data_IF_041884418335
#
_entry.id   IF_041884418335
#
_cell.length_a   1.000
_cell.length_b   1.000
_cell.length_c   1.000
_cell.angle_alpha   90.00
_cell.angle_beta   90.00
_cell.angle_gamma   90.00
#
_symmetry.space_group_name_H-M   'P 1'
#
loop_
_entity.id
_entity.type
_entity.pdbx_description
1 polymer ?
#
# COMPACT_ATOMS: atom_id res chain seq x y z
N UNK A 1 -27.94 -0.63 -17.25
CA UNK A 1 -27.88 -1.09 -15.60
C UNK A 1 -27.72 -2.69 -15.62
N UNK A 2 -28.69 -3.52 -17.10
CA UNK A 2 -28.64 -4.64 -16.84
C UNK A 2 -27.10 -5.75 -16.79
N UNK A 3 -26.46 -4.95 -17.15
CA UNK A 3 -24.86 -5.74 -17.51
C UNK A 3 -23.85 -5.64 -16.25
N UNK A 4 -24.17 -4.92 -15.30
CA UNK A 4 -23.43 -5.40 -13.77
C UNK A 4 -24.25 -6.27 -13.31
N UNK A 5 -25.75 -6.49 -13.54
CA UNK A 5 -27.02 -7.63 -12.41
C UNK A 5 -26.35 -8.48 -13.09
N UNK A 6 -26.21 -9.06 -14.66
CA UNK A 6 -25.73 -10.05 -15.45
C UNK A 6 -24.07 -10.57 -15.13
N UNK A 7 -23.25 -9.75 -15.37
CA UNK A 7 -22.48 -9.89 -14.38
C UNK A 7 -22.00 -10.63 -13.01
N UNK A 8 -23.01 -10.02 -12.33
CA UNK A 8 -22.97 -10.84 -10.59
C UNK A 8 -23.75 -12.12 -10.82
N UNK A 9 -24.39 -12.21 -11.54
CA UNK A 9 -25.39 -13.89 -11.86
C UNK A 9 -24.36 -14.82 -12.37
N UNK A 10 -23.33 -14.48 -13.49
CA UNK A 10 -22.64 -14.97 -13.76
C UNK A 10 -21.46 -15.66 -12.80
N UNK A 11 -20.88 -14.29 -12.06
CA UNK A 11 -20.11 -14.59 -11.10
C UNK A 11 -20.16 -16.07 -10.25
N UNK A 12 -21.46 -15.50 -9.42
CA UNK A 12 -22.17 -16.16 -8.67
C UNK A 12 -22.21 -17.70 -9.10
N UNK A 13 -22.62 -18.02 -10.63
CA UNK A 13 -22.99 -19.02 -10.64
C UNK A 13 -21.64 -19.55 -11.05
N UNK A 14 -20.86 -19.23 -11.15
CA UNK A 14 -18.95 -20.04 -11.62
C UNK A 14 -18.06 -20.41 -10.28
N UNK A 15 -18.68 -19.14 -9.62
CA UNK A 15 -17.65 -19.05 -8.15
C UNK A 15 -17.98 -21.00 -7.60
N UNK A 16 -16.98 -21.22 -7.22
CA UNK A 16 -18.04 -22.48 -5.92
C UNK A 16 -18.00 -21.59 -4.65
N UNK A 17 -18.96 -22.41 -4.19
CA UNK A 17 -20.15 -21.62 -3.21
C UNK A 17 -18.61 -22.14 -2.07
N UNK A 18 -18.00 -20.98 -1.45
CA UNK A 18 -16.95 -20.81 -0.28
C UNK A 18 -17.51 -22.01 0.50
N UNK A 19 -16.59 -23.40 0.80
CA UNK A 19 -17.06 -24.65 2.31
C UNK A 19 -16.23 -23.62 3.13
N UNK A 20 -16.90 -23.05 3.61
CA UNK A 20 -16.00 -22.52 5.39
C UNK A 20 -15.90 -23.90 6.02
N UNK A 21 -14.77 -24.42 6.62
CA UNK A 21 -14.54 -24.86 7.40
C UNK A 21 -14.41 -24.53 8.75
N UNK A 22 -15.14 -24.35 9.59
CA UNK A 22 -14.80 -23.42 10.92
C UNK A 22 -14.16 -24.50 12.08
N UNK A 23 -12.54 -24.48 11.35
CA UNK A 23 -11.14 -24.93 12.67
C UNK A 23 -11.67 -23.73 14.17
N UNK A 24 -11.71 -24.98 15.03
CA UNK A 24 -11.74 -23.95 16.32
C UNK A 24 -10.38 -23.32 16.11
N UNK A 25 -10.17 -22.05 15.93
CA UNK A 25 -8.95 -21.38 16.17
C UNK A 25 -9.71 -20.52 17.53
N UNK A 26 -8.69 -20.38 18.46
CA UNK A 26 -8.81 -19.53 19.96
C UNK A 26 -8.75 -18.12 19.57
N UNK A 27 -9.82 -17.33 18.44
CA UNK A 27 -10.04 -16.20 18.12
C UNK A 27 -11.01 -15.33 18.80
N UNK A 28 -10.35 -14.13 19.22
CA UNK A 28 -11.12 -13.64 20.16
C UNK A 28 -12.47 -12.79 19.35
N UNK A 29 -13.68 -13.41 20.02
CA UNK A 29 -14.87 -12.79 19.51
C UNK A 29 -14.96 -11.33 19.52
N UNK A 30 -15.76 -10.23 19.41
CA UNK A 30 -16.65 -9.08 20.05
C UNK A 30 -16.94 -9.29 21.55
N UNK A 31 -17.20 -10.42 21.81
CA UNK A 31 -17.70 -10.43 22.79
C UNK A 31 -16.83 -10.85 24.17
N UNK A 32 -15.67 -11.07 23.89
CA UNK A 32 -14.53 -10.89 25.18
C UNK A 32 -14.63 -9.29 25.45
N UNK A 33 -13.85 -9.98 26.84
CA UNK A 33 -13.24 -8.38 27.55
C UNK A 33 -11.90 -8.41 27.41
N UNK A 34 -11.74 -7.43 26.30
CA UNK A 34 -9.91 -7.34 26.18
C UNK A 34 -9.45 -6.61 27.17
N UNK A 35 -8.70 -6.99 27.97
CA UNK A 35 -7.82 -5.94 28.86
C UNK A 35 -6.05 -6.65 28.89
N UNK A 36 -5.59 -5.68 27.88
CA UNK A 36 -3.99 -6.41 27.33
C UNK A 36 -3.35 -5.21 26.73
N UNK A 37 -2.09 -4.99 26.61
CA UNK A 37 -1.00 -4.31 25.96
C UNK A 37 0.07 -4.50 25.16
N UNK A 38 0.58 -4.24 24.16
CA UNK A 38 1.03 -3.83 23.10
C UNK A 38 1.72 -3.18 22.72
N UNK A 39 3.29 -3.36 22.34
CA UNK A 39 3.60 -2.39 21.45
C UNK A 39 3.93 -2.56 19.67
N UNK A 40 3.55 -2.14 18.88
CA UNK A 40 4.25 -2.40 17.56
C UNK A 40 5.62 -2.31 17.66
N UNK A 41 6.02 -3.20 16.82
CA UNK A 41 7.65 -3.44 16.60
C UNK A 41 7.82 -2.63 15.34
N UNK A 42 6.83 -2.94 14.50
CA UNK A 42 7.41 -2.20 13.48
C UNK A 42 6.65 -0.92 13.04
N UNK A 43 6.89 -0.21 11.86
CA UNK A 43 5.86 0.76 11.32
C UNK A 43 4.78 0.14 10.25
N UNK A 44 4.16 0.73 10.12
CA UNK A 44 3.11 0.65 8.95
C UNK A 44 2.79 1.63 8.20
N UNK A 45 3.05 1.59 7.01
CA UNK A 45 3.87 0.62 6.49
C UNK A 45 5.39 0.63 6.43
N UNK A 46 6.01 -0.12 6.38
CA UNK A 46 7.57 -0.54 7.10
C UNK A 46 8.38 -0.04 5.83
N UNK A 47 8.06 0.81 4.54
CA UNK A 47 9.01 1.37 4.06
C UNK A 47 8.41 2.35 3.29
N UNK A 48 8.90 3.52 2.45
CA UNK A 48 7.91 4.37 1.90
C UNK A 48 7.24 3.35 0.60
N UNK A 49 6.27 3.79 0.67
CA UNK A 49 5.32 2.95 -0.36
C UNK A 49 4.85 4.29 -1.37
N UNK A 50 4.48 3.69 -2.88
CA UNK A 50 3.59 4.59 -3.99
C UNK A 50 2.52 4.64 -3.58
N UNK A 51 1.78 5.55 -3.69
CA UNK A 51 0.21 5.56 -3.59
C UNK A 51 -0.78 5.57 -4.80
N UNK A 52 0.19 5.76 -6.01
CA UNK A 52 -0.07 5.86 -7.21
C UNK A 52 0.46 4.78 -8.60
N UNK A 53 0.34 4.40 -9.29
CA UNK A 53 1.26 4.10 -10.67
C UNK A 53 1.78 4.81 -11.48
N UNK A 54 3.18 5.08 -11.90
CA UNK A 54 3.67 6.12 -12.58
C UNK A 54 5.26 6.10 -12.70
N UNK A 55 5.89 7.03 -12.59
CA UNK A 55 7.32 6.89 -12.35
C UNK A 55 7.63 7.81 -10.92
N UNK A 56 8.66 7.56 -10.49
CA UNK A 56 9.24 7.87 -9.47
C UNK A 56 10.79 8.94 -9.89
N UNK A 57 10.74 10.18 -9.70
CA UNK A 57 12.19 11.30 -9.51
C UNK A 57 11.99 11.63 -8.25
N UNK A 58 13.44 11.91 -8.59
CA UNK A 58 13.74 13.12 -6.99
C UNK A 58 14.08 14.51 -7.36
N UNK A 59 13.74 15.13 -8.36
CA UNK A 59 13.83 16.68 -8.73
C UNK A 59 12.58 16.77 -10.06
N UNK A 60 11.93 18.01 -9.77
CA UNK A 60 10.74 18.17 -10.94
C UNK A 60 11.51 18.68 -12.22
N UNK A 61 11.62 17.57 -13.35
CA UNK A 61 12.06 17.92 -14.43
C UNK A 61 10.99 17.52 -15.80
N UNK A 62 11.06 18.12 -16.87
CA UNK A 62 10.18 17.43 -17.95
C UNK A 62 10.23 16.42 -18.99
N UNK A 63 11.92 15.60 -18.55
CA UNK A 63 12.19 14.34 -18.98
C UNK A 63 12.78 13.76 -17.81
N UNK A 64 12.60 12.75 -18.04
CA UNK A 64 13.28 11.42 -17.68
C UNK A 64 14.03 10.25 -18.17
N UNK A 65 14.97 9.79 -17.92
CA UNK A 65 15.58 8.70 -18.30
C UNK A 65 15.11 7.65 -17.53
N UNK A 66 14.92 6.49 -18.02
CA UNK A 66 14.59 5.04 -17.65
C UNK A 66 15.80 4.68 -17.03
N UNK A 67 15.38 4.36 -15.09
CA UNK A 67 16.60 3.40 -14.60
C UNK A 67 16.32 2.47 -14.43
N UNK A 68 15.27 2.19 -14.13
CA UNK A 68 14.88 0.72 -13.68
C UNK A 68 12.91 0.69 -13.50
N UNK A 69 12.62 -0.83 -12.57
CA UNK A 69 11.91 -0.87 -11.82
C UNK A 69 11.39 -1.37 -10.90
N UNK A 70 10.44 -0.70 -9.86
CA UNK A 70 9.85 -1.34 -8.33
C UNK A 70 9.39 -2.50 -8.63
N UNK A 71 9.54 -3.04 -7.43
CA UNK A 71 8.97 -4.72 -7.32
C UNK A 71 7.82 -4.43 -6.23
N UNK A 72 6.59 -5.42 -6.28
CA UNK A 72 6.07 -5.02 -5.14
C UNK A 72 6.02 -5.53 -3.29
N UNK A 73 7.07 -6.45 -3.44
CA UNK A 73 7.31 -7.28 -2.87
C UNK A 73 9.20 -7.25 -2.11
N UNK A 74 9.33 -6.27 -3.08
CA UNK A 74 11.02 -6.27 -2.79
C UNK A 74 11.45 -4.97 -2.81
N UNK A 75 12.13 -4.07 -1.89
CA UNK A 75 12.78 -3.35 -1.78
C UNK A 75 14.04 -3.20 -2.51
N UNK A 76 13.93 -2.26 -3.46
CA UNK A 76 15.21 -2.12 -4.10
C UNK A 76 16.29 -0.42 -4.21
N UNK A 77 16.90 -0.45 -3.65
CA UNK A 77 17.57 0.45 -3.41
C UNK A 77 18.16 1.55 -4.40
N UNK A 78 17.35 1.90 -6.18
CA UNK A 78 18.03 2.61 -6.70
C UNK A 78 18.67 3.88 -6.11
N UNK A 79 20.17 4.06 -6.74
CA UNK A 79 20.76 5.47 -6.81
C UNK A 79 20.66 6.27 -8.27
N UNK A 80 19.20 7.13 -7.97
CA UNK A 80 19.18 7.75 -9.32
C UNK A 80 19.53 9.31 -9.28
N UNK A 81 19.95 9.60 -9.99
CA UNK A 81 20.52 11.07 -10.82
C UNK A 81 18.89 11.92 -10.92
N UNK A 82 19.15 13.14 -11.32
CA UNK A 82 18.27 14.70 -10.84
C UNK A 82 17.36 13.71 -12.55
N UNK A 83 17.76 13.32 -13.43
CA UNK A 83 17.08 13.49 -14.59
C UNK A 83 16.65 11.42 -14.83
N UNK A 84 16.70 10.82 -13.73
CA UNK A 84 16.62 9.91 -13.98
C UNK A 84 15.07 9.20 -13.46
N UNK A 85 14.71 8.45 -13.36
CA UNK A 85 13.49 7.77 -12.82
C UNK A 85 13.33 6.04 -13.09
N UNK A 86 12.49 5.95 -12.02
CA UNK A 86 11.85 4.29 -11.98
C UNK A 86 10.45 4.32 -12.41
N UNK A 87 10.24 3.14 -12.63
CA UNK A 87 8.71 2.95 -13.01
C UNK A 87 8.28 2.45 -11.25
N UNK A 88 7.24 2.79 -11.19
CA UNK A 88 6.27 2.40 -9.89
C UNK A 88 4.98 1.85 -9.90
N UNK A 89 4.94 1.05 -9.25
CA UNK A 89 3.21 0.21 -9.46
C UNK A 89 2.60 0.98 -7.82
N UNK A 90 1.23 1.21 -7.83
CA UNK A 90 0.81 1.48 -6.65
C UNK A 90 1.01 -0.16 -5.72
N UNK A 91 1.33 0.69 -4.50
CA UNK A 91 1.95 -0.19 -3.48
C UNK A 91 3.16 -0.63 -3.40
N UNK A 92 3.84 -0.13 -4.23
CA UNK A 92 5.44 -0.50 -4.32
C UNK A 92 6.02 -0.18 -3.71
N UNK A 93 7.17 -0.61 -2.88
CA UNK A 93 8.12 -0.15 -2.22
C UNK A 93 9.11 1.03 -3.08
N UNK A 94 9.55 2.05 -2.41
CA UNK A 94 9.61 3.20 -3.30
C UNK A 94 11.56 3.86 -2.44
N UNK A 95 12.36 3.47 -2.97
CA UNK A 95 13.89 4.11 -2.82
C UNK A 95 13.88 5.71 -2.07
N UNK A 96 14.57 5.87 -0.47
CA UNK A 96 13.84 7.02 -0.10
C UNK A 96 14.79 8.47 -1.42
N UNK A 97 15.32 8.14 -1.96
CA UNK A 97 15.70 9.03 -2.93
C UNK A 97 14.39 9.72 -3.58
N UNK A 98 12.99 8.88 -3.68
CA UNK A 98 12.27 9.12 -4.39
C UNK A 98 11.67 10.34 -3.61
N UNK A 99 11.58 11.65 -4.15
CA UNK A 99 10.99 12.75 -3.43
C UNK A 99 8.94 12.87 -4.38
N UNK A 100 9.06 12.16 -5.10
CA UNK A 100 7.62 12.42 -6.31
C UNK A 100 7.41 11.33 -6.92
N UNK A 101 6.27 10.94 -6.88
CA UNK A 101 5.49 10.27 -7.83
C UNK A 101 4.48 10.80 -8.83
N UNK A 102 5.15 10.47 -10.69
CA UNK A 102 4.13 11.16 -11.26
C UNK A 102 2.92 10.38 -11.69
N UNK A 103 2.52 10.72 -12.14
CA UNK A 103 1.10 9.52 -12.36
C UNK A 103 1.37 8.93 -14.20
N UNK A 104 1.12 8.01 -14.13
CA UNK A 104 1.25 7.62 -15.45
C UNK A 104 0.10 8.41 -16.55
N UNK A 105 -0.99 9.34 -16.57
CA UNK A 105 -1.97 9.67 -17.39
C UNK A 105 -1.46 11.22 -17.75
N UNK A 106 -0.34 11.58 -17.04
CA UNK A 106 0.84 12.78 -17.43
C UNK A 106 2.07 12.76 -17.70
N UNK A 107 2.18 12.00 -18.60
CA UNK A 107 3.59 11.80 -19.24
C UNK A 107 3.24 10.60 -20.41
N UNK A 108 4.02 10.41 -21.58
CA UNK A 108 4.50 10.07 -22.53
C UNK A 108 5.48 9.64 -22.62
N UNK A 109 5.82 7.81 -23.11
CA UNK A 109 6.70 7.18 -23.10
C UNK A 109 7.68 6.67 -24.04
N UNK A 110 8.94 7.02 -24.73
CA UNK A 110 9.24 6.98 -25.83
C UNK A 110 10.76 6.10 -26.17
N UNK A 111 10.62 4.72 -25.79
CA UNK A 111 11.94 3.96 -25.41
C UNK A 111 11.98 4.55 -23.63
N UNK A 112 13.75 4.42 -23.81
CA UNK A 112 13.57 4.50 -22.06
C UNK A 112 13.35 6.30 -21.27
N UNK A 113 13.10 7.13 -22.47
CA UNK A 113 12.71 8.65 -22.36
C UNK A 113 11.01 8.90 -21.89
N UNK A 114 10.92 9.31 -20.58
CA UNK A 114 9.89 10.28 -20.25
C UNK A 114 9.60 11.10 -20.34
N UNK A 115 8.47 12.14 -21.51
CA UNK A 115 8.31 13.29 -21.26
C UNK A 115 7.21 13.59 -21.04
N UNK A 116 6.95 14.63 -19.52
CA UNK A 116 6.15 15.07 -18.85
C UNK A 116 5.47 16.25 -19.38
N UNK A 117 3.71 15.78 -19.33
CA UNK A 117 3.02 16.75 -19.67
C UNK A 117 3.15 18.22 -18.90
N UNK A 118 1.92 19.33 -18.80
CA UNK A 118 1.65 19.89 -17.47
C UNK A 118 1.35 19.20 -16.93
N UNK A 119 1.74 18.82 -15.71
CA UNK A 119 1.70 18.47 -13.83
C UNK A 119 1.81 19.37 -13.00
N UNK A 120 1.05 19.16 -12.23
CA UNK A 120 1.23 20.29 -10.89
C UNK A 120 2.27 19.24 -9.51
N UNK A 121 3.04 19.67 -9.37
CA UNK A 121 3.48 18.67 -8.42
C UNK A 121 3.21 19.39 -6.84
N UNK A 122 2.08 19.53 -6.83
CA UNK A 122 1.70 19.39 -5.21
C UNK A 122 1.49 18.46 -4.40
N UNK A 123 1.35 17.45 -5.00
CA UNK A 123 1.20 15.88 -4.29
C UNK A 123 2.96 15.08 -4.71
N UNK A 124 2.98 15.01 -3.60
CA UNK A 124 4.25 13.84 -3.79
C UNK A 124 3.76 12.52 -4.76
N UNK A 125 2.64 11.80 -4.25
CA UNK A 125 1.82 10.81 -4.09
C UNK A 125 2.71 9.62 -3.36
N UNK A 126 3.28 9.75 -2.52
CA UNK A 126 4.42 8.95 -1.27
C UNK A 126 3.70 8.47 -0.18
N UNK A 127 3.21 7.06 -0.11
CA UNK A 127 2.80 7.29 1.56
C UNK A 127 4.11 6.72 1.81
N UNK A 128 4.52 7.46 2.94
CA UNK A 128 5.55 7.31 4.21
C UNK A 128 5.77 6.32 5.39
N UNK A 129 6.95 6.01 5.32
CA UNK A 129 7.27 4.58 6.16
C UNK A 129 6.70 5.30 7.64
N UNK A 130 6.00 4.58 8.39
CA UNK A 130 4.76 4.72 9.73
C UNK A 130 3.75 5.62 9.59
N UNK A 131 3.19 6.28 8.30
CA UNK A 131 1.94 6.58 8.25
C UNK A 131 1.03 6.77 9.19
N UNK A 132 0.79 4.99 8.69
CA UNK A 132 -0.54 4.32 9.54
C UNK A 132 -0.43 4.88 10.90
N UNK A 133 0.76 3.80 11.64
CA UNK A 133 1.33 3.51 12.36
C UNK A 133 2.84 3.64 12.77
N UNK A 134 3.11 3.90 13.69
CA UNK A 134 4.49 4.43 14.10
C UNK A 134 5.50 2.97 15.15
N UNK A 135 6.58 2.18 14.73
CA UNK A 135 7.28 1.00 15.45
C UNK A 135 7.60 2.22 17.22
N UNK A 136 7.23 1.37 18.00
CA UNK A 136 6.96 1.60 19.80
C UNK A 136 5.94 2.10 20.14
N UNK A 137 4.37 2.52 19.08
CA UNK A 137 3.68 2.80 19.41
C UNK A 137 2.87 2.38 20.58
N UNK A 138 2.42 2.66 22.10
CA UNK A 138 1.95 1.30 23.06
C UNK A 138 0.08 1.75 22.54
N UNK A 139 -0.35 0.37 22.74
CA UNK A 139 -1.75 -0.04 22.73
C UNK A 139 -1.93 -0.19 23.81
N UNK A 140 -3.12 0.10 24.82
CA UNK A 140 -3.78 -0.24 26.17
C UNK A 140 -5.01 -0.21 26.07
N UNK A 141 -5.96 -1.43 25.86
CA UNK A 141 -7.05 -2.11 26.20
C UNK A 141 -7.15 -2.70 27.67
N UNK A 142 -8.06 -1.75 27.75
CA UNK A 142 -8.44 -2.04 29.28
C UNK A 142 -10.16 -1.98 29.52
N UNK A 143 -10.57 -3.42 29.95
CA UNK A 143 -11.87 -3.86 29.97
C UNK A 143 -12.72 -3.46 28.92
N UNK A 144 -12.10 -3.48 27.76
CA UNK A 144 -12.72 -2.94 25.95
C UNK A 144 -13.35 -3.95 25.28
N UNK A 145 -14.27 -3.64 25.02
CA UNK A 145 -15.46 -4.84 23.77
C UNK A 145 -14.67 -3.98 22.47
N UNK A 146 -13.90 -5.12 21.75
CA UNK A 146 -13.49 -4.48 20.39
C UNK A 146 -14.70 -4.41 19.11
N UNK A 147 -14.87 -3.87 18.61
CA UNK A 147 -15.48 -3.74 17.58
C UNK A 147 -15.05 -4.84 16.39
N UNK A 148 -15.90 -5.62 15.54
CA UNK A 148 -15.19 -6.42 14.69
C UNK A 148 -14.05 -5.55 13.39
N UNK A 149 -13.85 -4.56 13.43
CA UNK A 149 -12.33 -3.83 12.48
C UNK A 149 -11.17 -3.99 13.98
N UNK A 150 -11.72 -3.32 14.68
CA UNK A 150 -10.67 -3.00 16.09
C UNK A 150 -10.17 -4.69 16.37
N UNK A 151 -11.35 -5.49 16.23
CA UNK A 151 -10.75 -6.86 16.36
C UNK A 151 -9.77 -7.63 15.40
N UNK A 152 -9.75 -7.27 13.99
CA UNK A 152 -9.33 -7.85 13.00
C UNK A 152 -7.67 -6.79 13.25
N UNK A 153 -7.72 -5.79 13.64
CA UNK A 153 -6.34 -4.65 13.71
C UNK A 153 -5.81 -5.53 14.72
N UNK A 154 -6.18 -5.74 15.99
CA UNK A 154 -5.52 -6.48 17.08
C UNK A 154 -5.16 -7.71 17.09
N UNK A 155 -5.74 -8.52 16.33
CA UNK A 155 -4.90 -9.58 15.82
C UNK A 155 -4.09 -9.84 14.47
N UNK A 156 -4.00 -9.14 14.01
CA UNK A 156 -3.31 -8.65 13.24
C UNK A 156 -1.74 -8.30 13.83
N UNK A 157 -1.80 -7.37 14.45
CA UNK A 157 -0.80 -7.05 15.55
C UNK A 157 0.02 -7.91 16.55
N UNK A 158 -1.30 -8.80 17.46
CA UNK A 158 -0.63 -9.65 17.92
C UNK A 158 0.09 -11.03 17.55
N UNK A 159 -0.18 -11.63 16.22
CA UNK A 159 0.27 -12.76 15.65
C UNK A 159 1.82 -12.61 15.20
N UNK A 160 2.33 -10.90 15.20
CA UNK A 160 3.36 -10.46 14.79
C UNK A 160 4.56 -10.10 16.06
#
# INVERSE_FOLDING_TARGET
>A
MDDIFNAIRLIEKYLPKPTYTLKKTKFLTCKDLINDRFTLKENIPPYNQSAMAGIGGISKKDKYVLKGKTLLNKYIDYKIKDNECVIVKTGSLIPNSIKYIIPCEVYFQNKNLFHILKYDFKNSFIRKKGHVFKSGQKFILKNKYLSKKELLIYNSFKNV
#
